data_IF_147419624218
#
_entry.id   IF_147419624218
#
_cell.length_a   1.000
_cell.length_b   1.000
_cell.length_c   1.000
_cell.angle_alpha   90.00
_cell.angle_beta   90.00
_cell.angle_gamma   90.00
#
_symmetry.space_group_name_H-M   'P 1'
#
loop_
_entity.id
_entity.type
_entity.pdbx_description
1 polymer ?
#
# COMPACT_ATOMS: atom_id res chain seq x y z
N UNK A 1 -26.78 -9.12 12.47
CA UNK A 1 -26.70 -7.84 12.95
C UNK A 1 -27.55 -7.05 11.62
N UNK A 2 -27.42 -5.74 13.00
CA UNK A 2 -28.26 -4.65 12.16
C UNK A 2 -27.79 -3.30 11.70
N UNK A 3 -28.01 -2.70 10.85
CA UNK A 3 -27.46 -1.77 10.26
C UNK A 3 -27.08 -0.94 11.26
N UNK A 4 -28.24 -0.44 12.22
CA UNK A 4 -28.32 0.35 12.96
C UNK A 4 -27.56 0.27 14.27
N UNK A 5 -27.42 -0.99 14.26
CA UNK A 5 -26.09 -1.67 15.27
C UNK A 5 -24.40 -0.78 15.02
N UNK A 6 -24.00 -0.50 13.72
CA UNK A 6 -23.25 -1.08 13.06
C UNK A 6 -23.11 1.28 12.98
N UNK A 7 -24.09 1.51 12.48
CA UNK A 7 -24.14 3.44 12.58
C UNK A 7 -23.90 3.36 13.90
N UNK A 8 -25.01 3.08 15.03
CA UNK A 8 -24.85 3.30 16.67
C UNK A 8 -22.87 3.06 16.98
N UNK A 9 -22.23 1.97 16.59
CA UNK A 9 -20.74 1.60 17.11
C UNK A 9 -19.76 2.33 16.54
N UNK A 10 -20.31 3.10 14.83
CA UNK A 10 -18.92 3.52 14.57
C UNK A 10 -19.67 5.51 14.76
N UNK A 11 -20.48 5.82 15.55
CA UNK A 11 -20.74 7.12 16.25
C UNK A 11 -19.94 6.95 17.48
N UNK A 12 -19.99 5.40 18.27
CA UNK A 12 -18.95 5.54 19.57
C UNK A 12 -17.35 5.62 19.15
N UNK A 13 -17.02 5.28 17.89
CA UNK A 13 -15.70 5.66 17.65
C UNK A 13 -15.49 6.67 17.79
N UNK A 14 -16.31 7.68 17.28
CA UNK A 14 -15.82 8.97 16.90
C UNK A 14 -15.56 9.85 17.89
N UNK A 15 -15.67 9.23 19.42
CA UNK A 15 -15.37 10.18 20.65
C UNK A 15 -14.01 10.43 19.88
N UNK A 16 -13.20 11.38 20.92
CA UNK A 16 -11.85 11.91 21.25
C UNK A 16 -11.44 10.96 22.29
N UNK A 17 -10.55 9.77 22.10
CA UNK A 17 -9.59 9.29 23.50
C UNK A 17 -8.52 9.65 23.27
N UNK A 18 -8.11 10.52 24.69
CA UNK A 18 -6.62 10.87 25.06
C UNK A 18 -6.06 9.52 25.14
N UNK A 19 -4.72 9.24 24.93
CA UNK A 19 -3.70 7.78 25.24
C UNK A 19 -3.66 7.86 26.43
N UNK A 20 -3.72 6.48 26.61
CA UNK A 20 -3.70 5.98 28.37
C UNK A 20 -2.42 6.70 29.23
N UNK A 21 -1.32 6.77 28.37
CA UNK A 21 -0.32 7.44 28.63
C UNK A 21 0.91 8.09 27.49
N UNK A 22 1.63 8.98 28.29
CA UNK A 22 2.64 9.60 27.57
C UNK A 22 3.81 9.34 27.17
N UNK A 23 3.92 9.55 25.44
CA UNK A 23 5.01 8.68 24.85
C UNK A 23 6.14 9.74 24.90
N UNK A 24 5.95 10.71 24.86
CA UNK A 24 7.01 11.82 24.43
C UNK A 24 7.73 11.69 25.33
N UNK A 25 8.24 11.43 26.56
CA UNK A 25 9.11 10.71 27.64
C UNK A 25 10.03 9.49 26.63
N UNK A 26 9.29 8.49 26.40
CA UNK A 26 10.39 7.62 26.10
C UNK A 26 10.46 7.67 24.59
N UNK A 27 9.68 8.62 24.04
CA UNK A 27 10.49 9.07 22.36
C UNK A 27 11.75 10.10 22.65
N UNK A 28 11.55 11.30 24.02
CA UNK A 28 12.79 11.96 23.82
C UNK A 28 14.00 11.00 24.55
N UNK A 29 14.16 10.16 25.21
CA UNK A 29 14.86 9.31 25.92
C UNK A 29 15.53 8.45 24.40
N UNK A 30 14.92 8.26 23.25
CA UNK A 30 14.99 7.12 22.47
C UNK A 30 15.85 8.41 21.37
N UNK A 31 16.01 9.44 21.48
CA UNK A 31 16.16 10.53 20.51
C UNK A 31 17.43 10.92 20.57
N UNK A 32 17.50 10.63 22.41
CA UNK A 32 18.91 10.69 23.00
C UNK A 32 19.59 9.95 23.15
N UNK A 33 19.32 8.60 22.99
CA UNK A 33 19.96 7.28 22.49
C UNK A 33 20.64 7.44 21.32
N UNK A 34 19.76 7.50 20.17
CA UNK A 34 19.85 7.87 18.85
C UNK A 34 21.14 8.87 18.99
N UNK A 35 21.03 10.42 19.44
CA UNK A 35 22.13 11.04 19.46
C UNK A 35 23.40 10.49 19.80
N UNK A 36 23.27 9.98 20.68
CA UNK A 36 25.06 9.28 21.84
C UNK A 36 25.47 8.43 20.84
N UNK A 37 24.25 7.68 20.22
CA UNK A 37 24.87 6.44 19.18
C UNK A 37 25.06 6.79 18.20
N UNK A 38 26.38 7.66 18.37
CA UNK A 38 26.78 8.40 16.42
C UNK A 38 27.88 7.06 16.31
N UNK A 39 27.22 6.50 14.92
CA UNK A 39 27.99 5.07 14.69
C UNK A 39 27.40 3.90 14.80
N UNK A 40 27.49 2.95 14.24
CA UNK A 40 26.82 1.71 14.96
C UNK A 40 27.59 0.55 15.52
N UNK A 41 27.29 0.00 16.70
CA UNK A 41 27.54 -0.80 16.90
C UNK A 41 26.40 -1.98 17.65
N UNK A 42 26.34 -2.89 16.54
CA UNK A 42 25.02 -4.26 17.21
C UNK A 42 25.71 -4.68 18.05
N UNK A 43 24.34 -5.44 18.44
CA UNK A 43 23.92 -6.67 18.94
C UNK A 43 23.78 -6.93 20.59
N UNK A 44 22.72 -6.51 21.71
CA UNK A 44 22.51 -7.12 22.75
C UNK A 44 22.00 -8.24 22.49
N UNK A 45 22.68 -9.35 23.08
CA UNK A 45 22.76 -10.65 23.14
C UNK A 45 21.14 -11.56 23.11
N UNK A 46 20.68 -11.93 22.56
CA UNK A 46 19.68 -12.94 21.94
C UNK A 46 18.85 -13.57 23.48
N UNK A 47 18.01 -13.65 24.27
CA UNK A 47 17.93 -14.13 25.03
C UNK A 47 17.56 -15.74 24.51
N UNK A 48 17.27 -16.85 25.40
CA UNK A 48 16.85 -18.43 25.33
C UNK A 48 15.80 -18.87 24.13
N UNK A 49 14.58 -17.54 24.81
CA UNK A 49 13.26 -17.78 24.43
C UNK A 49 13.46 -16.85 22.67
N UNK A 50 14.35 -16.03 22.31
CA UNK A 50 14.63 -14.80 20.81
C UNK A 50 15.22 -16.28 20.11
N UNK A 51 15.97 -16.89 20.90
CA UNK A 51 16.52 -18.33 19.84
C UNK A 51 15.64 -18.97 19.44
N UNK A 52 14.49 -19.34 19.95
CA UNK A 52 13.25 -20.28 19.92
C UNK A 52 12.46 -19.58 18.26
N UNK A 53 12.11 -18.27 18.75
CA UNK A 53 11.35 -17.17 17.78
C UNK A 53 12.43 -16.95 16.40
N UNK A 54 13.73 -17.10 16.64
CA UNK A 54 14.72 -17.00 15.03
C UNK A 54 14.43 -18.58 14.26
N UNK A 55 14.27 -19.35 15.08
CA UNK A 55 14.61 -20.32 14.63
C UNK A 55 12.96 -20.52 13.83
N UNK A 56 11.79 -20.43 14.14
CA UNK A 56 10.53 -20.42 13.96
C UNK A 56 10.34 -19.10 12.32
N UNK A 57 11.06 -18.17 12.59
CA UNK A 57 11.35 -16.93 11.67
C UNK A 57 11.92 -17.57 10.51
N UNK A 58 13.16 -18.45 10.41
CA UNK A 58 14.24 -19.19 9.64
C UNK A 58 13.03 -20.15 8.45
N UNK A 59 12.84 -20.91 9.69
CA UNK A 59 11.64 -21.88 8.84
C UNK A 59 10.38 -21.02 8.08
N UNK A 60 9.94 -20.32 8.30
CA UNK A 60 8.91 -19.63 7.90
C UNK A 60 9.16 -18.18 6.77
N UNK A 61 10.39 -17.78 6.63
CA UNK A 61 11.45 -17.23 5.91
C UNK A 61 11.64 -18.28 4.35
N UNK A 62 11.95 -19.18 4.76
CA UNK A 62 12.08 -20.45 3.10
C UNK A 62 10.85 -20.89 2.62
N UNK A 63 9.89 -21.18 3.93
CA UNK A 63 8.48 -21.22 3.33
C UNK A 63 8.00 -20.15 2.40
N UNK A 64 8.11 -19.13 2.79
CA UNK A 64 7.34 -17.87 2.17
C UNK A 64 8.24 -17.37 0.95
N UNK A 65 9.86 -17.91 0.95
CA UNK A 65 10.59 -17.94 -0.01
C UNK A 65 10.90 -19.12 -1.25
N UNK A 66 10.48 -20.06 -0.74
CA UNK A 66 10.09 -21.07 -1.09
C UNK A 66 8.90 -21.15 -2.22
N UNK A 67 7.62 -20.58 -1.21
CA UNK A 67 6.14 -20.79 -2.05
C UNK A 67 6.00 -19.46 -2.80
N UNK A 68 6.59 -18.33 -2.71
CA UNK A 68 6.87 -17.11 -3.48
C UNK A 68 7.48 -17.43 -5.25
N UNK A 69 8.94 -18.40 -4.86
CA UNK A 69 9.69 -18.78 -5.72
C UNK A 69 8.99 -19.75 -7.12
N UNK A 70 7.58 -20.48 -6.09
CA UNK A 70 7.27 -21.21 -6.51
C UNK A 70 6.01 -20.70 -7.36
N UNK A 71 4.98 -19.58 -7.13
CA UNK A 71 4.35 -18.96 -7.58
C UNK A 71 4.70 -17.82 -9.11
N UNK A 72 6.25 -17.58 -8.36
CA UNK A 72 7.21 -16.89 -9.77
C UNK A 72 6.89 -17.72 -11.17
N UNK A 73 7.36 -18.71 -10.65
CA UNK A 73 8.06 -19.87 -11.75
C UNK A 73 6.16 -20.15 -12.33
N UNK A 74 5.72 -20.29 -11.58
CA UNK A 74 4.14 -20.64 -12.40
C UNK A 74 3.30 -19.49 -13.04
N UNK A 75 4.24 -17.86 -12.34
CA UNK A 75 3.27 -16.92 -13.25
C UNK A 75 4.04 -17.07 -14.80
N UNK A 76 2.79 -17.33 -15.78
CA UNK A 76 3.56 -16.99 -17.66
C UNK A 76 4.36 -15.52 -17.48
N UNK A 77 5.67 -15.78 -18.16
CA UNK A 77 6.56 -14.57 -18.29
C UNK A 77 5.57 -13.72 -19.07
N UNK A 78 4.92 -12.94 -18.09
CA UNK A 78 3.52 -11.48 -18.82
C UNK A 78 4.63 -10.28 -18.53
N UNK A 79 5.97 -10.64 -19.51
CA UNK A 79 6.10 -8.99 -20.08
C UNK A 79 6.34 -7.70 -19.05
N UNK A 80 7.56 -8.01 -18.24
CA UNK A 80 8.06 -6.90 -18.52
C UNK A 80 8.86 -6.39 -19.57
N UNK A 81 7.17 -5.28 -19.82
CA UNK A 81 7.40 -4.80 -21.27
C UNK A 81 6.84 -3.31 -20.73
N UNK A 82 8.01 -2.06 -20.51
CA UNK A 82 7.72 -1.01 -20.67
C UNK A 82 7.14 -0.33 -21.77
N UNK A 83 5.44 -0.28 -21.61
CA UNK A 83 5.41 0.07 -22.32
C UNK A 83 4.72 1.35 -21.60
N UNK A 84 5.89 2.75 -22.43
CA UNK A 84 5.38 3.60 -21.82
C UNK A 84 4.28 4.65 -22.23
N UNK A 85 3.03 3.96 -21.93
CA UNK A 85 1.99 4.93 -22.38
C UNK A 85 1.78 5.63 -21.34
N UNK A 86 2.05 6.83 -21.93
CA UNK A 86 2.20 9.04 -21.45
C UNK A 86 1.41 8.78 -20.16
N UNK A 87 2.83 8.53 -19.19
CA UNK A 87 2.76 8.80 -17.85
C UNK A 87 2.19 10.49 -17.70
N UNK A 88 1.32 10.81 -17.95
CA UNK A 88 0.56 12.31 -18.03
C UNK A 88 0.70 12.89 -16.32
N UNK A 89 1.28 13.34 -16.14
CA UNK A 89 1.99 13.79 -14.62
C UNK A 89 0.93 15.07 -14.51
N UNK A 90 0.46 15.99 -13.91
CA UNK A 90 -0.40 17.55 -13.39
C UNK A 90 0.42 17.82 -12.74
N UNK A 91 1.09 19.26 -13.11
CA UNK A 91 1.50 20.13 -12.42
C UNK A 91 1.28 20.30 -10.99
N UNK A 92 0.10 20.28 -10.89
CA UNK A 92 -0.29 20.26 -9.20
C UNK A 92 0.07 19.27 -8.38
N UNK A 93 0.55 19.32 -7.27
CA UNK A 93 0.62 18.22 -6.47
C UNK A 93 -0.14 17.92 -5.65
N UNK A 94 -1.43 18.29 -5.85
CA UNK A 94 -2.76 17.85 -5.18
C UNK A 94 -3.41 17.07 -5.90
N UNK A 95 -3.28 16.78 -7.08
CA UNK A 95 -4.23 15.99 -8.33
C UNK A 95 -2.99 14.46 -8.26
N UNK A 96 -1.24 14.74 -8.01
CA UNK A 96 -0.92 14.16 -8.71
C UNK A 96 -1.00 12.75 -8.03
N UNK A 97 -1.08 12.39 -6.79
CA UNK A 97 -1.39 11.00 -5.97
C UNK A 97 -3.10 10.56 -6.96
N UNK A 98 -4.15 11.29 -7.15
CA UNK A 98 -4.95 10.84 -8.18
C UNK A 98 -4.63 10.37 -9.33
N UNK A 99 -4.19 10.91 -9.89
CA UNK A 99 -3.64 10.77 -11.46
C UNK A 99 -2.73 9.33 -11.38
N UNK A 100 -2.04 8.99 -10.11
CA UNK A 100 -0.82 7.96 -10.30
C UNK A 100 -2.14 6.59 -10.15
N UNK A 101 -3.04 7.01 -9.41
CA UNK A 101 -3.58 6.22 -8.73
C UNK A 101 -4.73 5.59 -9.79
N UNK A 102 -5.19 6.57 -10.77
CA UNK A 102 -5.95 6.28 -11.64
C UNK A 102 -5.38 5.48 -12.50
N UNK A 103 -4.42 6.15 -13.39
CA UNK A 103 -3.30 5.22 -14.14
C UNK A 103 -3.01 3.79 -13.89
N UNK A 104 -2.78 3.40 -12.59
CA UNK A 104 -2.64 2.43 -12.40
C UNK A 104 -3.82 1.19 -12.23
N UNK A 105 -4.99 1.90 -11.85
CA UNK A 105 -6.37 1.23 -11.75
C UNK A 105 -7.03 1.28 -13.48
N UNK A 106 -6.16 2.06 -13.94
CA UNK A 106 -6.74 1.61 -15.65
C UNK A 106 -5.89 0.06 -16.07
N UNK A 107 -4.43 0.61 -15.81
CA UNK A 107 -3.61 -0.52 -16.28
C UNK A 107 -4.04 -2.09 -15.45
N UNK A 108 -4.87 -2.33 -14.25
CA UNK A 108 -5.07 -3.31 -13.82
C UNK A 108 -6.31 -3.96 -14.56
N UNK A 109 -7.75 -2.95 -14.92
CA UNK A 109 -8.74 -3.02 -15.38
C UNK A 109 -8.31 -3.50 -16.79
N UNK A 110 -7.37 -3.14 -17.37
CA UNK A 110 -6.99 -3.91 -18.89
C UNK A 110 -6.41 -5.12 -19.11
N UNK A 111 -5.76 -5.48 -17.58
CA UNK A 111 -4.59 -6.36 -17.35
C UNK A 111 -6.24 -7.87 -17.23
N UNK A 112 -7.12 -7.30 -16.36
CA UNK A 112 -8.19 -8.14 -16.21
C UNK A 112 -9.52 -8.17 -17.26
N UNK A 113 -9.23 -7.45 -17.65
CA UNK A 113 -10.21 -7.05 -19.42
C UNK A 113 -9.46 -8.17 -20.23
N UNK A 114 -8.14 -8.55 -20.23
CA UNK A 114 -7.44 -9.41 -21.07
C UNK A 114 -7.97 -11.05 -20.38
N UNK A 115 -8.15 -11.59 -19.49
CA UNK A 115 -8.58 -12.28 -18.50
C UNK A 115 -9.92 -12.76 -18.94
N UNK A 116 -10.58 -11.88 -18.67
CA UNK A 116 -12.11 -12.01 -19.24
C UNK A 116 -12.77 -11.09 -19.79
N UNK A 117 -12.35 -10.92 -21.37
CA UNK A 117 -12.91 -10.20 -22.21
C UNK A 117 -14.43 -9.82 -22.31
N UNK A 118 -15.29 -10.92 -22.55
CA UNK A 118 -17.00 -10.87 -22.38
C UNK A 118 -17.42 -9.95 -21.54
N UNK A 119 -16.80 -9.65 -19.76
CA UNK A 119 -17.08 -8.89 -19.04
C UNK A 119 -17.39 -7.57 -19.09
N UNK A 120 -18.91 -7.40 -19.09
CA UNK A 120 -19.32 -6.01 -19.43
C UNK A 120 -19.35 -5.10 -18.56
N UNK A 121 -19.38 -5.59 -17.19
CA UNK A 121 -18.65 -4.97 -15.67
C UNK A 121 -17.80 -4.66 -15.95
N UNK A 122 -16.60 -5.11 -16.14
CA UNK A 122 -15.31 -4.73 -16.28
C UNK A 122 -15.10 -3.44 -17.57
N UNK A 123 -15.72 -3.10 -18.72
CA UNK A 123 -15.87 -2.99 -19.71
C UNK A 123 -16.32 -1.43 -19.38
N UNK A 124 -17.29 -1.25 -18.49
CA UNK A 124 -18.09 -0.27 -17.69
C UNK A 124 -17.34 0.37 -16.93
N UNK A 125 -16.71 -0.37 -16.14
CA UNK A 125 -15.57 0.41 -15.09
C UNK A 125 -14.78 0.86 -15.78
N UNK A 126 -13.82 0.47 -16.84
CA UNK A 126 -12.45 0.99 -17.41
C UNK A 126 -13.23 2.28 -18.01
N UNK A 127 -14.20 2.39 -18.84
CA UNK A 127 -14.79 3.68 -19.38
C UNK A 127 -15.02 4.72 -18.63
N UNK A 128 -15.56 4.20 -16.79
CA UNK A 128 -15.56 4.90 -16.10
C UNK A 128 -14.43 5.88 -15.43
N UNK A 129 -13.35 5.08 -15.58
CA UNK A 129 -12.00 5.56 -15.12
C UNK A 129 -11.60 6.24 -16.22
N UNK A 130 -11.65 5.32 -17.44
CA UNK A 130 -11.00 7.10 -18.36
C UNK A 130 -11.92 8.09 -18.31
N UNK A 131 -12.82 8.32 -18.26
CA UNK A 131 -14.00 9.75 -17.40
C UNK A 131 -13.64 10.13 -16.37
N UNK A 132 -13.01 10.15 -15.64
CA UNK A 132 -12.35 10.08 -14.27
C UNK A 132 -11.08 11.07 -14.91
N UNK A 133 -10.06 10.40 -15.67
CA UNK A 133 -9.02 10.24 -15.96
C UNK A 133 -8.74 11.82 -16.94
N UNK A 134 -9.97 11.76 -17.67
CA UNK A 134 -10.32 13.36 -18.28
C UNK A 134 -10.75 14.30 -17.63
N UNK A 135 -11.50 14.05 -16.63
CA UNK A 135 -11.75 15.38 -16.01
C UNK A 135 -10.78 15.81 -15.07
N UNK A 136 -9.98 14.73 -14.93
CA UNK A 136 -8.63 15.36 -13.98
C UNK A 136 -7.59 16.17 -14.11
N UNK A 137 -7.89 15.65 -15.64
CA UNK A 137 -6.72 16.50 -16.98
C UNK A 137 -7.44 17.63 -16.74
N UNK A 138 -9.03 17.87 -17.82
CA UNK A 138 -9.66 19.18 -16.95
C UNK A 138 -9.64 20.31 -15.86
N UNK A 139 -8.73 19.54 -14.83
CA UNK A 139 -9.06 20.01 -13.53
C UNK A 139 -7.72 20.82 -13.65
N UNK A 140 -6.58 20.00 -13.99
CA UNK A 140 -5.20 19.94 -13.85
C UNK A 140 -5.11 21.58 -14.30
N UNK A 141 -5.43 21.74 -16.12
CA UNK A 141 -5.91 22.70 -16.90
C UNK A 141 -6.34 23.56 -16.59
N UNK A 142 -6.87 23.89 -15.39
CA UNK A 142 -7.49 24.86 -14.98
C UNK A 142 -7.04 25.73 -14.03
N UNK A 143 -5.99 24.62 -13.14
CA UNK A 143 -5.47 25.07 -11.96
C UNK A 143 -3.77 25.21 -12.26
N UNK A 144 -3.34 25.44 -13.99
CA UNK A 144 -1.80 25.92 -13.84
C UNK A 144 -2.05 27.22 -14.37
#
# INVERSE_FOLDING_TARGET
>A
MNEFEWRRQLRALRQPRAPDHDLWPAIDSALDRAAQAGTPATRTQPSRRQRWLLGAGLAASLCVAGGVGWRLLQAPPGNAGATATSNWKPADPRLAGAAIELDAARMELELAIRQAPDSAGLQRLLRRTEQQQAQLRQLADRAS
#
